data_IF_091979509257
#
_entry.id   IF_091979509257
#
_cell.length_a   1.000
_cell.length_b   1.000
_cell.length_c   1.000
_cell.angle_alpha   90.00
_cell.angle_beta   90.00
_cell.angle_gamma   90.00
#
_symmetry.space_group_name_H-M   'P 1'
#
loop_
_entity.id
_entity.type
_entity.pdbx_description
1 polymer ?
#
# COMPACT_ATOMS: atom_id res chain seq x y z
N UNK A 1 -6.07 0.38 -10.95
CA UNK A 1 -5.54 0.48 -9.52
C UNK A 1 -5.72 1.45 -8.63
N UNK A 2 -5.83 1.01 -7.55
CA UNK A 2 -6.84 1.83 -6.54
C UNK A 2 -5.19 2.93 -5.73
N UNK A 3 -5.85 4.15 -6.22
CA UNK A 3 -5.05 5.54 -5.95
C UNK A 3 -4.29 5.38 -4.40
N UNK A 4 -4.86 4.59 -3.49
CA UNK A 4 -4.16 5.06 -2.13
C UNK A 4 -3.42 3.31 -1.56
N UNK A 5 -3.54 2.47 -2.52
CA UNK A 5 -2.93 1.09 -2.28
C UNK A 5 -1.33 1.46 -3.24
N UNK A 6 -0.48 0.67 -2.69
CA UNK A 6 0.61 0.07 -3.20
C UNK A 6 0.30 -0.42 -4.82
N UNK A 7 1.20 0.12 -5.81
CA UNK A 7 0.80 -0.04 -7.46
C UNK A 7 0.79 -2.20 -7.45
N UNK A 8 2.06 -2.42 -6.92
CA UNK A 8 2.60 -3.87 -6.77
C UNK A 8 1.42 -4.51 -6.14
N UNK A 9 0.74 -4.45 -5.30
CA UNK A 9 -0.77 -5.35 -4.81
C UNK A 9 -1.83 -4.82 -4.99
N UNK A 10 -2.07 -3.99 -6.09
CA UNK A 10 -3.45 -3.34 -6.72
C UNK A 10 -3.79 -4.48 -7.38
N UNK A 11 -5.14 -4.50 -7.90
CA UNK A 11 -5.80 -4.90 -9.35
C UNK A 11 -5.34 -4.61 -10.17
N UNK A 12 -5.65 -4.89 -11.34
CA UNK A 12 -4.95 -4.04 -12.41
C UNK A 12 -5.93 -4.78 -13.65
N UNK A 13 -6.62 -5.99 -13.91
CA UNK A 13 -7.54 -6.32 -14.55
C UNK A 13 -8.45 -7.49 -13.98
N UNK A 14 -9.57 -6.58 -13.89
CA UNK A 14 -10.63 -7.17 -13.17
C UNK A 14 -11.67 -8.03 -14.19
N UNK A 15 -11.75 -9.29 -13.66
CA UNK A 15 -12.40 -10.20 -14.87
C UNK A 15 -13.69 -10.92 -13.90
N UNK A 16 -13.61 -10.79 -12.76
CA UNK A 16 -14.94 -11.07 -11.46
C UNK A 16 -14.82 -10.44 -9.95
N UNK A 17 -15.81 -10.04 -9.66
CA UNK A 17 -15.92 -9.62 -8.19
C UNK A 17 -16.55 -10.71 -7.56
N UNK A 18 -16.21 -11.10 -6.61
CA UNK A 18 -16.98 -12.22 -5.54
C UNK A 18 -17.62 -11.67 -4.06
N UNK A 19 -18.18 -11.87 -3.54
CA UNK A 19 -18.33 -11.37 -2.02
C UNK A 19 -18.13 -12.20 -1.25
N UNK A 20 -17.54 -12.50 -0.33
CA UNK A 20 -17.05 -13.38 0.86
C UNK A 20 -17.22 -13.59 2.16
N UNK A 21 -17.80 -14.50 3.02
CA UNK A 21 -17.65 -14.28 4.26
C UNK A 21 -16.19 -14.57 5.03
N UNK A 22 -15.43 -14.97 4.43
CA UNK A 22 -13.88 -14.65 5.20
C UNK A 22 -12.64 -13.87 4.14
N UNK A 23 -12.08 -13.58 4.73
CA UNK A 23 -10.77 -12.76 4.13
C UNK A 23 -9.98 -13.48 3.82
N UNK A 24 -9.84 -13.64 2.29
CA UNK A 24 -8.72 -14.68 1.97
C UNK A 24 -7.70 -14.36 1.47
N UNK A 25 -6.63 -15.53 1.47
CA UNK A 25 -5.23 -15.06 2.00
C UNK A 25 -4.84 -14.68 0.45
N UNK A 26 -4.09 -13.35 0.34
CA UNK A 26 -3.22 -12.81 -0.77
C UNK A 26 -2.32 -13.94 -1.42
N UNK A 27 -1.78 -13.67 -2.40
CA UNK A 27 -0.71 -14.20 -3.38
C UNK A 27 0.54 -13.87 -2.54
N UNK A 28 0.58 -12.55 -2.08
CA UNK A 28 2.06 -12.07 -1.81
C UNK A 28 2.16 -12.62 0.38
N UNK A 29 0.80 -12.37 0.66
CA UNK A 29 1.09 -12.74 1.94
C UNK A 29 1.37 -14.45 1.75
N UNK A 30 0.99 -15.41 0.79
CA UNK A 30 1.42 -16.11 0.63
C UNK A 30 3.03 -16.56 0.37
N UNK A 31 3.63 -15.85 -0.04
CA UNK A 31 4.78 -15.71 -1.20
C UNK A 31 5.89 -15.70 0.92
N UNK A 32 5.51 -14.24 0.73
CA UNK A 32 6.38 -13.51 1.94
C UNK A 32 5.02 -13.14 3.15
N UNK A 33 5.08 -13.98 3.93
CA UNK A 33 3.86 -13.49 4.89
C UNK A 33 4.47 -12.68 6.09
N UNK A 34 5.86 -12.27 6.60
CA UNK A 34 6.64 -11.50 7.11
C UNK A 34 6.97 -10.13 6.32
N UNK A 35 6.66 -9.96 4.87
CA UNK A 35 6.62 -8.95 4.25
C UNK A 35 5.52 -7.77 3.76
N UNK A 36 4.45 -8.59 4.03
CA UNK A 36 3.48 -8.20 2.95
C UNK A 36 2.34 -8.38 3.91
N UNK A 37 1.29 -7.33 3.77
CA UNK A 37 0.17 -7.24 5.12
C UNK A 37 -1.08 -7.62 3.53
N UNK A 38 -2.56 -7.30 4.22
CA UNK A 38 -3.45 -8.32 3.43
C UNK A 38 -3.93 -6.49 2.51
N UNK A 39 -3.90 -5.25 3.70
CA UNK A 39 -4.28 -4.23 2.74
C UNK A 39 -3.97 -3.28 1.60
N UNK A 40 -2.53 -3.66 1.90
CA UNK A 40 -1.51 -2.55 1.08
C UNK A 40 -1.11 -1.60 1.15
N UNK A 41 -1.95 -0.78 1.73
CA UNK A 41 -2.18 1.30 1.83
C UNK A 41 -0.91 1.33 1.84
N UNK A 42 -0.88 2.78 1.16
CA UNK A 42 0.43 3.18 1.57
C UNK A 42 0.33 4.23 2.79
N UNK A 43 1.81 3.56 3.43
CA UNK A 43 1.48 3.70 5.00
C UNK A 43 3.13 4.01 5.03
N UNK A 44 3.53 5.54 5.60
CA UNK A 44 4.87 6.00 5.18
C UNK A 44 5.40 5.63 6.84
N UNK A 45 4.75 5.10 7.59
CA UNK A 45 4.68 4.77 9.44
C UNK A 45 5.08 3.46 9.64
N UNK A 46 5.06 2.79 8.22
CA UNK A 46 5.33 0.66 8.12
C UNK A 46 6.36 0.92 7.51
N UNK A 47 7.54 0.27 7.55
CA UNK A 47 8.21 0.11 6.80
C UNK A 47 8.80 -1.24 6.61
N UNK A 48 8.72 -1.26 5.16
CA UNK A 48 9.46 -2.75 4.59
C UNK A 48 10.67 -3.37 5.20
N UNK A 49 10.60 -4.77 5.81
CA UNK A 49 11.79 -5.10 6.06
C UNK A 49 13.22 -5.49 5.36
N UNK A 50 13.11 -4.37 4.19
CA UNK A 50 14.27 -4.72 3.24
C UNK A 50 14.94 -3.28 2.84
N UNK A 51 13.61 -2.23 2.92
CA UNK A 51 13.69 -0.73 2.39
C UNK A 51 12.70 0.19 3.49
N UNK A 52 13.06 1.87 3.24
CA UNK A 52 11.87 2.56 4.14
C UNK A 52 10.78 2.71 3.26
N UNK A 53 9.64 2.84 3.51
CA UNK A 53 8.53 3.53 2.69
C UNK A 53 7.87 5.13 3.50
N UNK A 54 8.87 5.73 4.16
CA UNK A 54 8.51 7.14 4.48
C UNK A 54 9.36 7.81 3.03
N UNK A 55 9.77 7.78 2.15
CA UNK A 55 9.80 8.18 1.26
C UNK A 55 9.91 7.66 -0.09
N UNK A 56 9.44 8.30 -1.08
CA UNK A 56 9.33 8.12 -2.36
C UNK A 56 9.78 8.94 -3.69
N UNK A 57 10.36 8.31 -4.71
CA UNK A 57 10.89 8.60 -5.91
C UNK A 57 10.05 9.31 -7.22
N UNK A 58 9.73 10.11 -7.40
CA UNK A 58 9.03 10.29 -8.53
C UNK A 58 9.75 10.64 -10.07
N UNK A 59 8.70 10.40 -10.99
CA UNK A 59 9.13 10.72 -12.25
C UNK A 59 9.12 12.03 -13.02
N UNK A 60 9.92 12.48 -13.41
CA UNK A 60 11.22 12.47 -13.84
C UNK A 60 12.37 12.36 -12.46
N UNK A 61 13.20 11.45 -12.54
CA UNK A 61 14.24 11.38 -11.61
C UNK A 61 15.88 10.94 -12.37
N UNK A 62 16.49 12.06 -11.94
CA UNK A 62 17.63 11.80 -12.88
C UNK A 62 18.96 11.70 -11.87
N UNK A 63 19.86 10.86 -12.18
CA UNK A 63 21.19 10.71 -11.34
C UNK A 63 21.45 11.83 -10.29
N UNK A 64 21.52 13.54 -11.11
CA UNK A 64 21.96 14.40 -10.67
C UNK A 64 20.72 15.45 -10.16
N UNK A 65 19.70 15.10 -10.48
CA UNK A 65 18.63 15.56 -9.60
C UNK A 65 17.03 14.45 -8.95
N UNK A 66 17.60 14.12 -7.96
CA UNK A 66 16.43 13.09 -7.82
C UNK A 66 15.30 13.72 -7.34
N UNK A 67 14.25 13.13 -7.72
CA UNK A 67 13.00 13.73 -7.23
C UNK A 67 12.06 12.98 -6.14
N UNK A 68 12.80 12.94 -4.57
CA UNK A 68 12.42 12.61 -3.57
C UNK A 68 11.44 13.92 -2.85
N UNK A 69 10.28 12.70 -2.55
CA UNK A 69 9.46 13.36 -1.86
C UNK A 69 9.28 12.54 -0.34
N UNK A 70 8.72 12.94 0.31
CA UNK A 70 7.90 12.39 1.72
C UNK A 70 6.88 11.55 1.25
N UNK A 71 6.75 10.41 1.55
CA UNK A 71 5.43 9.38 1.18
C UNK A 71 4.58 10.14 1.91
N UNK A 72 3.48 10.08 1.49
CA UNK A 72 1.86 10.70 2.07
C UNK A 72 1.12 9.62 2.24
N UNK A 73 0.45 9.30 3.79
CA UNK A 73 -0.59 8.62 4.01
C UNK A 73 -2.15 8.02 3.15
N UNK A 74 -2.12 7.08 2.74
CA UNK A 74 -2.98 7.25 1.49
C UNK A 74 -2.30 7.25 0.21
N UNK A 75 -1.55 7.59 -0.13
CA UNK A 75 -0.50 8.95 -1.03
C UNK A 75 -1.63 9.94 -1.23
N UNK A 76 -1.71 10.46 0.21
CA UNK A 76 -2.03 11.53 -0.33
C UNK A 76 -4.17 11.28 -0.03
N UNK A 77 -4.91 10.77 -0.10
CA UNK A 77 -5.84 10.60 0.01
C UNK A 77 -6.75 10.00 0.85
N UNK A 78 -5.85 10.43 2.30
CA UNK A 78 -6.32 10.83 3.76
C UNK A 78 -8.31 10.86 4.16
N UNK A 79 -8.32 11.96 3.38
CA UNK A 79 -9.31 12.80 3.99
C UNK A 79 -10.82 12.03 3.41
N UNK A 80 -10.38 11.04 2.22
CA UNK A 80 -11.31 10.50 1.15
C UNK A 80 -11.53 9.27 2.06
N UNK A 81 -10.47 8.81 2.54
CA UNK A 81 -10.54 6.98 2.60
C UNK A 81 -10.25 6.48 4.20
N UNK A 82 -9.71 7.57 4.74
CA UNK A 82 -9.47 7.33 6.47
C UNK A 82 -10.67 6.62 7.08
N UNK A 83 -11.57 6.92 6.93
CA UNK A 83 -13.52 6.28 7.43
C UNK A 83 -13.35 5.00 6.99
N UNK A 84 -13.04 4.57 5.85
CA UNK A 84 -12.74 3.18 5.83
C UNK A 84 -11.80 1.93 6.44
N UNK A 85 -10.82 2.57 7.24
CA UNK A 85 -9.96 1.72 7.83
C UNK A 85 -10.20 2.15 9.71
N UNK A 86 -11.65 2.81 9.71
CA UNK A 86 -11.54 3.63 11.74
C UNK A 86 -12.04 2.22 12.47
N UNK A 87 -11.14 2.72 13.49
CA UNK A 87 -10.58 1.23 14.46
C UNK A 87 -9.56 0.34 14.07
N UNK A 88 -9.11 0.34 13.03
CA UNK A 88 -8.03 -0.77 12.61
C UNK A 88 -6.56 0.12 13.09
N UNK A 89 -5.49 -0.85 13.38
CA UNK A 89 -4.41 -0.92 13.70
C UNK A 89 -3.32 -0.53 12.51
N UNK A 90 -3.27 0.30 11.71
CA UNK A 90 -2.73 0.60 10.37
C UNK A 90 -1.13 0.30 10.09
N UNK A 91 -0.76 -0.19 11.53
CA UNK A 91 0.63 -0.67 11.85
C UNK A 91 0.90 -2.21 11.96
N UNK A 92 -0.60 -2.73 12.13
CA UNK A 92 -0.68 -4.46 11.87
C UNK A 92 -1.52 -4.75 10.40
N UNK A 93 -2.18 -3.79 10.42
CA UNK A 93 -3.28 -4.15 9.29
C UNK A 93 -2.67 -3.32 8.06
N UNK A 94 -1.89 -3.60 7.88
CA UNK A 94 -1.55 -3.20 6.52
C UNK A 94 -1.24 -4.08 5.17
#
# INVERSE_FOLDING_TARGET
VVPWKYGFKSVKSIVRISLVSEQPKTTWQSIASDEYGFYANVNPTVDHPRWTQAHERRLPSGLFSPNVRDTLMFNGYQDEVASLYAGMDLRKDY
#
